data_IF_934386466550
#
_entry.id   IF_934386466550
#
_cell.length_a   1.000
_cell.length_b   1.000
_cell.length_c   1.000
_cell.angle_alpha   90.00
_cell.angle_beta   90.00
_cell.angle_gamma   90.00
#
_symmetry.space_group_name_H-M   'P 1'
#
loop_
_entity.id
_entity.type
_entity.pdbx_description
1 polymer ?
#
# COMPACT_ATOMS: atom_id res chain seq x y z
N UNK A 1 -15.25 -1.60 -14.61
CA UNK A 1 -14.17 -1.06 -13.40
C UNK A 1 -13.09 -0.36 -13.33
N UNK A 2 -13.11 1.27 -13.16
CA UNK A 2 -11.45 1.74 -14.36
C UNK A 2 -11.18 2.45 -12.23
N UNK A 3 -9.76 2.32 -12.35
CA UNK A 3 -9.10 2.78 -11.34
C UNK A 3 -8.10 3.75 -11.53
N UNK A 4 -8.25 5.25 -10.97
CA UNK A 4 -7.54 6.35 -11.28
C UNK A 4 -6.21 6.27 -10.65
N UNK A 5 -5.21 6.25 -11.12
CA UNK A 5 -3.94 5.56 -10.52
C UNK A 5 -2.56 6.22 -10.54
N UNK A 6 -1.46 6.40 -9.72
CA UNK A 6 -0.22 6.67 -9.89
C UNK A 6 0.74 5.69 -9.52
N UNK A 7 1.82 5.87 -9.91
CA UNK A 7 2.75 5.07 -9.00
C UNK A 7 2.98 5.13 -7.85
N UNK A 8 2.24 5.07 -6.67
CA UNK A 8 2.42 5.38 -5.25
C UNK A 8 1.91 3.44 -4.56
N UNK A 9 2.50 3.87 -3.17
CA UNK A 9 1.85 2.80 -2.30
C UNK A 9 0.82 1.92 -2.12
N UNK A 10 -0.30 2.81 -2.08
CA UNK A 10 -1.78 2.76 -1.86
C UNK A 10 -2.28 2.49 -3.25
N UNK A 11 -1.88 2.84 -4.48
CA UNK A 11 -2.23 2.28 -5.58
C UNK A 11 -1.76 0.81 -5.90
N UNK A 12 -0.37 0.71 -5.88
CA UNK A 12 0.40 -0.27 -6.05
C UNK A 12 -0.35 -1.38 -5.43
N UNK A 13 -0.64 -1.90 -3.84
CA UNK A 13 -1.29 -2.58 -3.56
C UNK A 13 -2.74 -3.28 -3.55
N UNK A 14 -3.16 -2.30 -4.27
CA UNK A 14 -4.85 -2.78 -4.42
C UNK A 14 -4.22 -3.13 -5.99
N UNK A 15 -3.24 -2.78 -6.92
CA UNK A 15 -2.80 -3.30 -8.10
C UNK A 15 -2.58 -5.47 -7.70
N UNK A 16 -1.64 -4.99 -6.93
CA UNK A 16 -1.44 -6.66 -6.26
C UNK A 16 -2.62 -7.36 -6.17
N UNK A 17 -3.44 -6.69 -4.77
CA UNK A 17 -4.47 -7.39 -4.30
C UNK A 17 -5.15 -8.31 -5.75
N UNK A 18 -5.69 -6.95 -6.61
CA UNK A 18 -6.76 -7.43 -7.91
C UNK A 18 -5.61 -8.50 -8.41
N UNK A 19 -4.25 -8.29 -8.91
CA UNK A 19 -4.02 -9.15 -9.56
C UNK A 19 -4.00 -10.67 -8.59
N UNK A 20 -3.47 -11.03 -7.88
CA UNK A 20 -3.57 -11.94 -6.78
C UNK A 20 -5.13 -12.81 -6.89
N UNK A 21 -6.02 -11.94 -6.97
CA UNK A 21 -7.13 -11.93 -6.97
C UNK A 21 -8.04 -12.52 -8.53
N UNK A 22 -7.30 -12.29 -9.44
CA UNK A 22 -7.32 -12.52 -10.91
C UNK A 22 -8.68 -12.05 -11.28
N UNK A 23 -8.77 -10.45 -10.50
CA UNK A 23 -9.86 -9.38 -10.90
C UNK A 23 -9.10 -8.64 -11.91
N UNK A 24 -10.06 -7.97 -13.13
CA UNK A 24 -9.45 -7.14 -14.35
C UNK A 24 -10.09 -5.65 -14.10
N UNK A 25 -9.45 -4.76 -14.29
CA UNK A 25 -9.08 -3.59 -13.52
C UNK A 25 -8.48 -2.79 -14.86
N UNK A 26 -9.19 -1.41 -15.74
CA UNK A 26 -8.84 -0.78 -16.61
C UNK A 26 -7.93 0.47 -15.69
N UNK A 27 -6.43 1.00 -15.88
CA UNK A 27 -6.02 1.64 -15.17
C UNK A 27 -5.78 2.86 -15.43
N UNK A 28 -6.51 4.22 -14.70
CA UNK A 28 -6.48 5.42 -15.76
C UNK A 28 -5.17 6.22 -15.33
N UNK A 29 -3.80 6.20 -15.80
CA UNK A 29 -3.11 7.17 -14.97
C UNK A 29 -3.57 8.66 -14.94
N UNK A 30 -3.12 9.48 -13.43
CA UNK A 30 -3.32 10.55 -13.35
C UNK A 30 -2.45 11.60 -13.49
N UNK A 31 -2.11 12.67 -13.85
CA UNK A 31 -1.24 13.31 -13.67
C UNK A 31 -0.83 14.18 -12.50
N UNK A 32 -0.07 13.67 -11.76
CA UNK A 32 -0.19 14.16 -9.87
C UNK A 32 0.87 15.71 -10.53
N UNK A 33 1.70 16.21 -11.23
CA UNK A 33 2.34 17.05 -11.61
C UNK A 33 1.85 18.42 -11.99
N UNK A 34 1.12 17.86 -13.15
CA UNK A 34 0.29 18.98 -13.93
C UNK A 34 -1.40 19.39 -12.59
N UNK A 35 -1.23 18.67 -11.86
CA UNK A 35 -2.36 19.33 -10.48
C UNK A 35 -3.59 18.40 -11.02
N UNK A 36 -3.84 17.70 -11.74
CA UNK A 36 -5.23 16.96 -12.36
C UNK A 36 -5.90 16.57 -11.30
N UNK A 37 -5.35 15.76 -10.54
CA UNK A 37 -6.50 15.57 -8.92
C UNK A 37 -7.34 16.95 -8.59
N UNK A 38 -6.71 18.39 -8.50
CA UNK A 38 -7.19 19.38 -8.59
C UNK A 38 -7.97 20.21 -9.18
N UNK A 39 -8.38 19.14 -10.34
CA UNK A 39 -9.46 20.35 -11.83
C UNK A 39 -10.84 19.47 -10.81
N UNK A 40 -11.67 20.53 -10.99
CA UNK A 40 -13.39 20.16 -10.71
C UNK A 40 -13.59 18.97 -10.78
N UNK A 41 -13.63 17.95 -11.86
CA UNK A 41 -14.10 17.20 -12.54
C UNK A 41 -13.23 16.35 -11.63
N UNK A 42 -12.44 16.16 -11.47
CA UNK A 42 -11.50 15.07 -10.42
C UNK A 42 -12.26 15.00 -9.28
N UNK A 43 -12.03 16.75 -8.28
CA UNK A 43 -12.56 16.77 -7.04
C UNK A 43 -14.07 16.24 -7.06
N UNK A 44 -15.12 16.08 -7.86
CA UNK A 44 -16.34 16.00 -8.22
C UNK A 44 -16.63 14.35 -7.58
N UNK A 45 -15.42 13.61 -8.16
CA UNK A 45 -15.19 12.04 -8.05
C UNK A 45 -14.58 12.12 -6.69
N UNK A 46 -13.29 12.17 -6.32
CA UNK A 46 -12.84 11.91 -4.89
C UNK A 46 -12.53 13.70 -4.80
N UNK A 47 -13.27 14.06 -3.22
CA UNK A 47 -12.91 15.21 -3.08
C UNK A 47 -11.75 15.85 -1.99
N UNK A 48 -10.94 14.49 -1.93
CA UNK A 48 -9.48 14.58 -1.16
C UNK A 48 -8.65 14.93 -2.02
N UNK A 49 -8.97 14.41 -3.12
CA UNK A 49 -7.37 14.92 -4.66
C UNK A 49 -6.50 13.46 -4.04
N UNK A 50 -7.07 12.73 -4.32
CA UNK A 50 -5.88 11.04 -3.90
C UNK A 50 -6.05 10.37 -4.75
N UNK A 51 -5.29 9.53 -5.22
CA UNK A 51 -5.11 7.87 -5.73
C UNK A 51 -4.93 6.96 -4.18
N UNK A 52 -5.57 5.99 -4.67
CA UNK A 52 -6.08 5.65 -5.82
C UNK A 52 -7.63 5.81 -5.70
N UNK A 53 -8.62 5.60 -6.67
CA UNK A 53 -9.92 5.63 -6.37
C UNK A 53 -10.62 5.40 -7.52
N UNK A 54 -11.56 3.96 -7.02
CA UNK A 54 -12.64 2.64 -8.43
C UNK A 54 -13.57 3.45 -8.66
N UNK A 55 -13.47 3.39 -9.76
CA UNK A 55 -15.26 3.51 -10.39
C UNK A 55 -15.89 2.62 -11.21
N UNK A 56 -16.69 2.48 -10.69
CA UNK A 56 -17.85 1.19 -11.08
C UNK A 56 -18.59 1.74 -12.54
N UNK A 57 -19.14 0.61 -13.08
CA UNK A 57 -19.98 0.70 -14.71
C UNK A 57 -21.18 1.52 -14.13
N UNK A 58 -22.00 1.63 -13.04
CA UNK A 58 -22.73 2.47 -13.03
C UNK A 58 -22.35 3.41 -12.69
N UNK A 59 -21.32 4.40 -12.62
CA UNK A 59 -20.47 5.34 -11.90
C UNK A 59 -20.51 5.50 -10.64
N UNK A 60 -20.57 4.78 -10.03
CA UNK A 60 -20.27 4.61 -8.55
C UNK A 60 -18.72 4.81 -8.07
N UNK A 61 -18.45 5.78 -6.94
CA UNK A 61 -17.05 5.78 -6.81
C UNK A 61 -16.55 5.33 -5.51
N UNK A 62 -15.66 4.32 -5.43
CA UNK A 62 -15.36 3.83 -4.21
C UNK A 62 -13.93 4.40 -4.30
N UNK A 63 -13.73 5.47 -2.61
CA UNK A 63 -12.82 6.02 -2.43
C UNK A 63 -11.89 5.05 -1.36
N UNK A 64 -10.58 5.31 -1.21
CA UNK A 64 -9.26 4.50 -0.33
C UNK A 64 -9.31 3.60 -0.84
N UNK A 65 -7.62 3.07 -0.61
CA UNK A 65 -7.08 1.75 -1.08
C UNK A 65 -7.66 0.55 -0.56
N UNK A 66 -8.02 0.81 0.97
CA UNK A 66 -8.67 0.24 1.83
C UNK A 66 -9.89 -0.71 1.79
N UNK A 67 -10.54 0.20 1.42
CA UNK A 67 -12.41 -0.02 0.87
C UNK A 67 -12.64 -0.46 -0.46
N UNK A 68 -11.53 -0.26 -1.26
CA UNK A 68 -11.39 -0.78 -2.82
C UNK A 68 -10.83 -2.59 -2.46
N UNK A 69 -10.20 -2.69 -1.72
CA UNK A 69 -9.95 -3.72 -1.23
C UNK A 69 -10.86 -4.74 -0.80
N UNK A 70 -11.73 -4.17 0.17
CA UNK A 70 -13.02 -4.72 1.28
C UNK A 70 -13.59 -5.03 -0.49
N UNK A 71 -14.10 -4.11 -1.15
CA UNK A 71 -15.30 -4.34 -2.26
C UNK A 71 -14.46 -5.35 -3.45
N UNK A 72 -13.43 -5.41 -3.52
CA UNK A 72 -13.00 -6.37 -4.32
C UNK A 72 -12.88 -7.91 -3.58
N UNK A 73 -12.48 -8.31 -2.79
CA UNK A 73 -12.98 -9.17 -1.86
C UNK A 73 -14.34 -9.79 -2.22
N UNK A 74 -15.05 -9.13 -1.82
CA UNK A 74 -16.89 -8.80 -2.10
C UNK A 74 -17.48 -9.31 -3.07
N UNK A 75 -16.74 -9.04 -4.12
CA UNK A 75 -16.85 -9.73 -5.29
C UNK A 75 -16.27 -10.65 -5.96
N UNK A 76 -15.34 -11.21 -5.51
CA UNK A 76 -14.66 -12.13 -5.82
C UNK A 76 -13.57 -12.96 -4.30
N UNK A 77 -14.76 -13.97 -3.74
CA UNK A 77 -13.76 -14.14 -2.68
C UNK A 77 -13.25 -15.37 -2.63
N UNK A 78 -12.62 -15.80 -3.58
CA UNK A 78 -11.55 -17.03 -3.82
C UNK A 78 -10.04 -16.42 -4.61
N UNK A 79 -9.17 -16.31 -4.24
CA UNK A 79 -8.39 -16.63 -3.29
C UNK A 79 -8.85 -15.79 -2.15
N UNK A 80 -9.40 -16.25 -1.19
CA UNK A 80 -9.32 -15.36 0.51
C UNK A 80 -8.06 -14.56 1.01
N UNK A 81 -8.16 -13.29 0.87
CA UNK A 81 -7.18 -12.45 1.30
C UNK A 81 -7.33 -11.49 2.72
N UNK A 82 -8.81 -11.84 3.09
CA UNK A 82 -8.84 -10.96 4.00
C UNK A 82 -9.21 -11.62 5.38
N UNK A 83 -9.37 -12.76 5.36
CA UNK A 83 -9.59 -14.22 6.02
C UNK A 83 -10.62 -14.31 6.05
N UNK A 84 -11.00 -15.85 6.07
CA UNK A 84 -12.12 -16.51 6.54
C UNK A 84 -12.63 -16.96 8.00
N UNK A 85 -12.27 -16.73 8.67
CA UNK A 85 -12.78 -16.70 10.53
C UNK A 85 -12.17 -15.77 10.70
N UNK A 86 -13.47 -15.29 11.83
CA UNK A 86 -13.12 -14.31 12.96
C UNK A 86 -11.43 -13.77 13.67
N UNK A 87 -11.01 -14.85 13.78
CA UNK A 87 -9.71 -14.99 14.22
C UNK A 87 -8.38 -14.91 12.57
N UNK A 88 -8.48 -15.17 12.21
CA UNK A 88 -8.20 -14.96 10.62
C UNK A 88 -7.74 -13.58 10.31
N UNK A 89 -9.02 -12.92 9.79
CA UNK A 89 -9.38 -11.66 10.02
C UNK A 89 -8.78 -10.79 10.72
N UNK A 90 -8.69 -11.10 12.36
CA UNK A 90 -7.99 -10.18 13.00
C UNK A 90 -6.20 -10.31 12.94
N UNK A 91 -6.47 -11.65 12.80
CA UNK A 91 -4.59 -11.72 12.06
C UNK A 91 -3.88 -10.97 11.54
N UNK A 92 -4.88 -11.14 10.06
CA UNK A 92 -4.70 -10.28 8.85
C UNK A 92 -4.65 -8.77 9.38
N UNK A 93 -5.60 -9.01 9.98
CA UNK A 93 -5.53 -7.01 10.18
C UNK A 93 -4.46 -6.34 11.55
N UNK A 94 -4.00 -6.97 12.24
CA UNK A 94 -2.84 -6.63 12.92
C UNK A 94 -1.64 -5.94 11.99
N UNK A 95 -1.11 -7.42 11.51
CA UNK A 95 0.00 -7.06 10.19
C UNK A 95 -0.53 -5.92 9.26
N UNK A 96 -1.51 -6.22 8.99
CA UNK A 96 -1.97 -5.25 7.59
C UNK A 96 -2.03 -3.94 8.31
N UNK A 97 -2.12 -3.38 9.56
CA UNK A 97 -2.09 -2.06 10.02
C UNK A 97 -0.98 -2.23 10.32
N UNK A 98 -0.23 -2.78 11.23
CA UNK A 98 1.10 -2.13 11.54
C UNK A 98 1.89 -1.92 10.01
N UNK A 99 1.73 -2.56 8.82
CA UNK A 99 2.64 -2.30 7.86
C UNK A 99 1.72 -1.00 7.00
N UNK A 100 0.95 -0.68 7.14
CA UNK A 100 0.04 0.83 6.21
C UNK A 100 0.40 1.73 7.69
N UNK A 101 -0.10 1.96 8.84
CA UNK A 101 0.45 2.96 10.02
C UNK A 101 1.59 2.80 10.75
N UNK A 102 2.34 1.77 10.82
CA UNK A 102 3.24 1.52 11.60
C UNK A 102 4.53 1.98 10.44
N UNK A 103 4.66 1.48 9.15
CA UNK A 103 5.52 1.61 8.57
C UNK A 103 5.45 2.75 7.30
N UNK A 104 4.43 2.20 6.32
CA UNK A 104 3.74 3.10 5.34
C UNK A 104 3.76 4.47 5.69
N UNK A 105 3.27 5.10 6.18
CA UNK A 105 2.44 6.26 7.11
C UNK A 105 3.67 6.99 7.78
N UNK A 106 4.93 6.78 8.39
CA UNK A 106 5.90 7.07 8.45
C UNK A 106 6.98 7.26 7.89
N UNK A 107 6.82 6.64 6.56
CA UNK A 107 7.45 6.77 5.36
C UNK A 107 7.01 8.46 4.70
N UNK A 108 5.83 8.34 4.55
CA UNK A 108 4.65 9.59 4.06
C UNK A 108 5.38 10.47 4.78
N UNK A 109 5.73 10.37 6.18
CA UNK A 109 5.66 11.60 7.14
C UNK A 109 6.99 12.14 6.80
N UNK A 110 8.05 11.03 6.96
CA UNK A 110 9.18 11.52 6.70
C UNK A 110 9.40 12.02 4.95
N UNK A 111 9.31 11.56 3.97
CA UNK A 111 9.15 11.93 2.67
C UNK A 111 8.53 13.47 2.71
N UNK A 112 8.05 13.73 3.33
CA UNK A 112 7.10 14.70 3.23
C UNK A 112 7.71 16.07 3.65
N UNK A 113 8.32 15.55 4.84
CA UNK A 113 9.42 16.61 5.80
C UNK A 113 10.47 17.13 5.33
N UNK A 114 11.07 15.81 4.34
CA UNK A 114 12.43 16.50 3.59
C UNK A 114 11.72 16.44 1.93
N UNK A 115 11.41 15.73 0.69
CA UNK A 115 11.21 16.34 -0.34
C UNK A 115 11.47 17.33 -0.68
N UNK A 116 11.80 18.14 -1.62
CA UNK A 116 11.56 19.34 -2.24
C UNK A 116 10.26 19.64 -2.74
N UNK A 117 9.66 18.38 -3.23
CA UNK A 117 8.55 17.89 -4.35
C UNK A 117 7.19 18.40 -3.09
N UNK A 118 7.20 18.23 -1.70
CA UNK A 118 6.18 18.29 -0.86
C UNK A 118 6.31 19.94 0.02
N UNK A 119 7.47 21.15 -0.63
CA UNK A 119 8.41 21.96 0.07
C UNK A 119 6.66 23.36 -0.26
N UNK A 120 6.16 22.91 -1.02
CA UNK A 120 5.06 24.00 -1.29
C UNK A 120 3.83 23.78 -0.39
N UNK A 121 3.49 22.64 0.10
CA UNK A 121 2.42 21.68 0.17
C UNK A 121 2.79 22.15 1.84
N UNK A 122 3.44 22.58 2.79
CA UNK A 122 3.40 23.14 3.84
C UNK A 122 4.57 23.19 4.80
N UNK A 123 5.03 23.57 6.03
CA UNK A 123 6.45 23.81 6.76
C UNK A 123 6.36 22.07 6.67
N UNK A 124 8.19 22.25 6.69
CA UNK A 124 8.81 21.11 6.64
C UNK A 124 9.60 21.49 7.74
N UNK A 125 9.66 19.96 8.67
CA UNK A 125 11.06 19.78 9.28
C UNK A 125 11.74 18.71 10.26
N UNK A 126 12.80 18.82 9.59
CA UNK A 126 13.92 18.06 9.94
C UNK A 126 13.49 16.73 11.36
N UNK A 127 13.05 17.72 12.60
CA UNK A 127 12.96 16.85 13.52
C UNK A 127 11.65 16.12 13.22
N UNK A 128 10.74 16.19 12.65
CA UNK A 128 9.82 15.23 12.30
C UNK A 128 9.74 14.38 11.72
N UNK A 129 11.11 14.40 10.53
CA UNK A 129 11.34 13.79 9.69
C UNK A 129 12.62 12.46 10.42
N UNK A 130 13.18 12.84 11.46
CA UNK A 130 13.75 11.92 11.96
C UNK A 130 13.36 11.29 13.09
N UNK A 131 11.78 11.86 13.99
CA UNK A 131 11.01 10.98 14.61
C UNK A 131 10.22 10.04 13.70
N UNK A 132 9.57 10.19 12.43
CA UNK A 132 9.06 9.44 11.64
C UNK A 132 10.01 8.15 11.32
N UNK A 133 11.29 8.11 11.44
CA UNK A 133 12.25 7.43 10.89
C UNK A 133 12.14 6.27 11.63
N UNK A 134 12.24 7.07 13.10
CA UNK A 134 12.80 6.25 14.20
C UNK A 134 11.30 5.23 14.68
N UNK A 135 10.45 5.91 14.12
CA UNK A 135 9.45 5.08 14.40
C UNK A 135 8.97 4.26 13.31
N UNK A 136 9.51 4.15 12.14
CA UNK A 136 9.68 2.74 11.24
C UNK A 136 10.56 2.23 11.58
N UNK A 137 11.84 2.70 11.80
CA UNK A 137 13.04 1.41 12.67
C UNK A 137 12.15 0.37 13.54
N UNK A 138 11.66 1.24 14.71
CA UNK A 138 11.15 0.25 15.66
C UNK A 138 9.81 -0.43 15.22
N UNK A 139 8.97 -0.46 14.02
CA UNK A 139 8.14 -0.97 13.93
C UNK A 139 8.50 -2.12 12.80
N UNK A 140 9.69 -1.84 12.18
CA UNK A 140 10.12 -2.82 11.65
C UNK A 140 10.67 -4.22 12.56
N UNK A 141 11.64 -4.12 13.63
CA UNK A 141 11.46 -5.05 14.68
C UNK A 141 9.86 -5.99 15.08
N UNK A 142 9.08 -5.07 15.12
CA UNK A 142 8.14 -5.88 15.58
C UNK A 142 7.08 -6.36 14.54
N UNK A 143 7.26 -5.72 13.41
CA UNK A 143 7.31 -6.57 11.81
C UNK A 143 7.68 -8.23 11.79
N UNK A 144 9.58 -7.80 12.33
CA UNK A 144 10.19 -9.14 12.12
C UNK A 144 9.72 -10.39 12.79
N UNK A 145 9.67 -9.97 13.84
CA UNK A 145 9.11 -10.69 15.40
C UNK A 145 7.93 -11.55 14.90
N UNK A 146 7.00 -10.83 14.18
CA UNK A 146 5.46 -10.91 13.87
C UNK A 146 5.30 -11.95 12.61
N UNK A 147 6.32 -11.71 12.25
CA UNK A 147 6.31 -12.98 10.18
C UNK A 147 6.13 -14.37 10.80
N UNK A 148 5.37 -15.57 10.66
CA UNK A 148 5.10 -16.84 11.21
C UNK A 148 5.34 -17.67 10.04
N UNK A 149 5.03 -17.13 8.67
CA UNK A 149 4.73 -17.79 7.13
C UNK A 149 6.65 -17.87 6.55
N UNK A 150 6.27 -18.93 6.10
CA UNK A 150 7.91 -18.92 5.35
C UNK A 150 7.68 -18.30 3.53
N UNK A 151 6.62 -18.43 2.92
CA UNK A 151 6.25 -17.81 1.52
C UNK A 151 5.77 -16.44 1.86
N UNK A 152 4.78 -16.47 2.60
CA UNK A 152 3.87 -15.19 3.03
C UNK A 152 3.97 -14.55 4.54
N UNK A 153 3.58 -13.94 4.95
CA UNK A 153 3.95 -13.26 6.10
C UNK A 153 3.20 -13.99 7.55
N UNK A 154 2.17 -14.56 7.59
CA UNK A 154 1.24 -15.40 8.05
C UNK A 154 0.57 -16.55 8.04
N UNK A 155 0.09 -16.51 7.44
CA UNK A 155 -0.43 -18.04 6.21
C UNK A 155 0.26 -18.95 5.18
N UNK A 156 -0.65 -19.73 4.51
CA UNK A 156 -0.31 -20.50 3.38
C UNK A 156 -0.54 -20.00 1.67
N UNK A 157 -0.97 -18.55 2.22
CA UNK A 157 -1.65 -17.91 1.30
C UNK A 157 -1.28 -16.70 1.28
N UNK A 158 -1.19 -15.53 -0.20
CA UNK A 158 -1.23 -14.46 0.10
C UNK A 158 -2.41 -13.80 1.08
N UNK A 159 -2.55 -12.30 1.50
CA UNK A 159 -2.83 -11.63 2.47
C UNK A 159 -3.05 -10.14 1.55
N UNK A 160 -3.82 -9.37 2.49
CA UNK A 160 -3.68 -8.08 1.97
C UNK A 160 -2.27 -7.43 2.43
N UNK A 161 -2.22 -8.09 3.54
CA UNK A 161 -1.14 -7.83 4.72
C UNK A 161 0.12 -7.79 3.77
N UNK A 162 0.44 -8.88 2.95
CA UNK A 162 1.40 -8.97 2.13
C UNK A 162 1.35 -7.93 1.24
N UNK A 163 0.31 -7.13 0.30
CA UNK A 163 0.36 -6.36 -0.67
C UNK A 163 0.72 -4.70 -0.06
N UNK A 164 -0.03 -4.68 1.35
CA UNK A 164 0.58 -3.29 1.69
C UNK A 164 2.09 -3.74 2.10
N UNK A 165 2.96 -4.81 2.61
CA UNK A 165 4.21 -4.41 2.91
C UNK A 165 4.72 -4.61 1.92
N UNK A 166 4.62 -5.40 0.87
CA UNK A 166 5.45 -4.98 -0.43
C UNK A 166 5.62 -3.72 -0.88
N UNK A 167 4.62 -2.97 -0.77
CA UNK A 167 4.45 -1.42 -1.51
C UNK A 167 4.79 -0.88 -0.92
N UNK A 168 5.04 -0.85 0.80
CA UNK A 168 5.54 -0.20 1.64
C UNK A 168 7.32 -0.25 1.17
N UNK A 169 7.52 -1.28 1.09
CA UNK A 169 9.14 -1.20 0.99
C UNK A 169 9.89 -1.01 -0.77
N UNK A 170 9.08 -1.26 -1.24
CA UNK A 170 9.43 -0.71 -2.66
C UNK A 170 9.07 0.69 -2.74
N UNK A 171 8.07 1.46 -1.66
CA UNK A 171 8.20 3.18 -1.75
C UNK A 171 9.18 3.51 -0.86
N UNK A 172 9.93 2.46 0.14
CA UNK A 172 10.76 3.09 0.85
C UNK A 172 12.46 3.08 -0.03
N UNK A 173 12.30 1.97 -0.89
CA UNK A 173 13.83 2.08 -1.75
C UNK A 173 13.46 3.24 -2.74
N UNK A 174 12.20 3.44 -3.29
CA UNK A 174 12.13 4.54 -3.62
C UNK A 174 12.61 6.15 -3.54
N UNK A 175 12.92 6.27 -2.23
CA UNK A 175 12.85 6.89 -1.24
C UNK A 175 14.16 7.33 -0.75
N UNK A 176 14.81 6.02 -0.75
CA UNK A 176 16.22 5.68 -0.29
C UNK A 176 16.28 5.34 0.99
N UNK A 177 15.30 4.49 1.55
CA UNK A 177 14.96 3.92 2.73
C UNK A 177 15.20 2.56 2.47
N UNK A 178 16.64 1.77 3.58
CA UNK A 178 16.88 0.84 3.39
C UNK A 178 17.01 0.31 4.71
N UNK A 179 16.43 0.52 5.35
CA UNK A 179 16.66 0.24 7.33
C UNK A 179 16.14 -1.08 7.19
N UNK A 180 14.90 -1.45 6.48
CA UNK A 180 14.58 -2.99 6.42
C UNK A 180 15.76 -3.93 6.11
N UNK A 181 16.63 -3.63 5.68
CA UNK A 181 17.73 -4.58 5.08
C UNK A 181 18.66 -5.27 6.18
N UNK A 182 18.33 -4.85 7.23
CA UNK A 182 18.68 -5.52 8.41
C UNK A 182 17.91 -6.58 9.46
N UNK A 183 16.62 -7.38 8.83
CA UNK A 183 15.63 -7.92 9.03
C UNK A 183 15.29 -9.10 8.02
N UNK A 184 15.84 -10.18 8.84
CA UNK A 184 16.49 -11.56 7.82
C UNK A 184 14.98 -12.39 7.66
N UNK A 185 13.91 -12.59 8.28
CA UNK A 185 12.74 -12.97 8.02
C UNK A 185 12.09 -12.26 6.59
N UNK A 186 11.97 -10.45 7.04
CA UNK A 186 11.30 -9.63 6.20
C UNK A 186 11.65 -9.76 5.23
N UNK A 187 13.75 -9.70 4.73
CA UNK A 187 13.67 -9.53 3.64
C UNK A 187 13.59 -11.36 2.65
N UNK A 188 13.87 -11.94 3.61
CA UNK A 188 13.56 -13.51 3.09
C UNK A 188 12.35 -13.64 2.30
N UNK A 189 11.06 -13.14 3.11
CA UNK A 189 9.86 -12.48 2.63
C UNK A 189 9.69 -11.79 1.69
N UNK A 190 10.16 -10.79 1.08
CA UNK A 190 10.62 -9.67 0.44
C UNK A 190 10.91 -10.13 -0.82
N UNK A 191 12.27 -10.76 -0.65
CA UNK A 191 12.72 -11.15 -1.79
C UNK A 191 11.82 -12.59 -2.58
N UNK A 192 10.94 -13.81 -2.17
CA UNK A 192 9.84 -14.68 -2.50
C UNK A 192 8.92 -13.76 -2.74
N UNK A 193 8.52 -12.79 -2.26
CA UNK A 193 6.94 -12.76 -2.65
C UNK A 193 7.30 -11.23 -4.06
N UNK A 194 8.41 -10.81 -4.07
CA UNK A 194 9.01 -9.97 -5.31
C UNK A 194 8.97 -10.67 -6.57
N UNK A 195 9.07 -12.15 -6.76
CA UNK A 195 9.20 -13.11 -7.67
C UNK A 195 7.55 -13.83 -8.22
N UNK A 196 6.78 -12.87 -7.60
CA UNK A 196 5.30 -13.14 -7.76
C UNK A 196 4.70 -12.55 -9.47
N UNK A 197 4.14 -13.25 -10.38
CA UNK A 197 3.85 -12.93 -11.39
C UNK A 197 3.00 -11.26 -11.05
N UNK A 198 2.26 -11.12 -9.80
CA UNK A 198 1.56 -9.90 -9.64
C UNK A 198 2.38 -8.80 -9.46
N UNK A 199 3.56 -8.92 -9.22
CA UNK A 199 4.71 -7.98 -8.84
C UNK A 199 5.57 -8.14 -10.14
N UNK A 200 5.39 -8.71 -10.91
CA UNK A 200 6.49 -8.70 -12.20
C UNK A 200 5.34 -7.53 -13.64
N UNK A 201 4.21 -7.84 -13.53
CA UNK A 201 3.13 -6.83 -14.20
C UNK A 201 3.38 -5.42 -13.67
N UNK A 202 3.84 -4.92 -12.49
CA UNK A 202 3.94 -3.96 -12.09
C UNK A 202 5.49 -2.97 -12.51
N UNK A 203 6.12 -3.59 -13.11
CA UNK A 203 6.84 -2.86 -13.81
C UNK A 203 7.45 -2.62 -15.06
#
# INVERSE_FOLDING_TARGET
MKMYDYPAPNAQKVKIFAYEKEISIEYIPVDLINHELRTPEMLNKNPMGTVPFLELEDGEIIRESRAIIEYLEGIKESPNMLGKSPLEKARIQEIDRLAELGLMIELAHYVHNISPFFADKGPQSKEAAEMALNCYKKNLQILEDSITGDEFLIFDRPTVADCTLFSTFTFAESIGVEDQNGFSKTMAWYKKFGNRKSIETEK
#
